data_IF_037566111893
#
_entry.id   IF_037566111893
#
_cell.length_a   1.000
_cell.length_b   1.000
_cell.length_c   1.000
_cell.angle_alpha   90.00
_cell.angle_beta   90.00
_cell.angle_gamma   90.00
#
_symmetry.space_group_name_H-M   'P 1'
#
loop_
_entity.id
_entity.type
_entity.pdbx_description
1 polymer ?
#
# COMPACT_ATOMS: atom_id res chain seq x y z
N UNK A 1 -9.41 14.98 34.71
CA UNK A 1 -8.98 14.39 33.64
C UNK A 1 -9.46 12.82 33.83
N UNK A 2 -10.87 12.36 33.98
CA UNK A 2 -11.59 11.28 34.32
C UNK A 2 -12.76 11.04 33.20
N UNK A 3 -13.32 11.69 32.50
CA UNK A 3 -14.28 11.08 31.62
C UNK A 3 -14.21 10.36 30.81
N UNK A 4 -12.85 10.31 30.00
CA UNK A 4 -12.78 9.56 28.83
C UNK A 4 -12.05 8.10 29.20
N UNK A 5 -11.52 7.71 30.64
CA UNK A 5 -11.03 7.09 30.79
C UNK A 5 -12.07 5.78 31.26
N UNK A 6 -13.22 6.43 31.98
CA UNK A 6 -14.26 5.63 31.90
C UNK A 6 -15.00 5.24 30.80
N UNK A 7 -14.81 6.24 29.47
CA UNK A 7 -16.24 5.71 28.43
C UNK A 7 -15.21 4.25 27.82
N UNK A 8 -14.06 4.75 27.48
CA UNK A 8 -13.03 3.62 27.31
C UNK A 8 -13.37 1.82 27.86
N UNK A 9 -13.40 1.82 29.30
CA UNK A 9 -13.75 0.90 29.54
C UNK A 9 -14.79 0.68 29.87
N UNK A 10 -16.19 1.17 29.97
CA UNK A 10 -16.99 0.65 29.84
C UNK A 10 -17.52 0.04 28.36
N UNK A 11 -17.13 0.74 27.11
CA UNK A 11 -17.23 0.41 26.10
C UNK A 11 -16.45 -1.00 26.13
N UNK A 12 -15.27 -1.67 26.26
CA UNK A 12 -15.28 -2.72 26.70
C UNK A 12 -15.10 -3.76 27.30
N UNK A 13 -15.87 -3.69 28.28
CA UNK A 13 -17.15 -4.35 29.57
C UNK A 13 -18.00 -4.50 28.51
N UNK A 14 -18.61 -3.53 27.74
CA UNK A 14 -20.07 -3.62 27.05
C UNK A 14 -19.57 -4.88 25.73
N UNK A 15 -18.57 -4.07 25.18
CA UNK A 15 -17.83 -5.13 23.77
C UNK A 15 -17.92 -6.64 24.70
N UNK A 16 -17.14 -7.33 25.25
CA UNK A 16 -17.16 -8.55 25.90
C UNK A 16 -17.96 -9.50 26.03
N UNK A 17 -18.99 -8.20 26.91
CA UNK A 17 -20.61 -8.69 27.28
C UNK A 17 -21.08 -9.38 26.06
N UNK A 18 -20.97 -8.88 24.85
CA UNK A 18 -21.96 -9.52 23.48
C UNK A 18 -21.50 -11.04 23.19
N UNK A 19 -22.22 -11.28 22.25
CA UNK A 19 -21.98 -12.75 21.88
C UNK A 19 -21.30 -13.40 20.97
N UNK A 20 -20.40 -14.36 21.33
CA UNK A 20 -19.23 -14.35 20.89
C UNK A 20 -18.99 -13.62 19.13
N UNK A 21 -20.11 -14.24 18.22
CA UNK A 21 -20.10 -13.95 16.96
C UNK A 21 -20.34 -12.14 16.43
N UNK A 22 -20.66 -12.05 17.37
CA UNK A 22 -20.86 -10.18 17.77
C UNK A 22 -19.80 -9.43 17.94
N UNK A 23 -19.57 -10.11 19.34
CA UNK A 23 -18.31 -9.50 19.31
C UNK A 23 -17.02 -9.68 18.37
N UNK A 24 -16.68 -10.62 17.52
CA UNK A 24 -15.91 -10.72 16.75
C UNK A 24 -16.10 -10.45 15.83
N UNK A 25 -17.55 -10.02 14.88
CA UNK A 25 -17.83 -8.93 14.03
C UNK A 25 -17.29 -7.95 14.34
N UNK A 26 -17.52 -6.72 15.75
CA UNK A 26 -17.70 -6.09 15.97
C UNK A 26 -15.64 -5.49 16.02
N UNK A 27 -15.22 -6.48 16.24
CA UNK A 27 -13.58 -6.30 16.86
C UNK A 27 -13.08 -6.40 15.30
N UNK A 28 -13.61 -6.93 14.03
CA UNK A 28 -12.86 -6.75 12.92
C UNK A 28 -13.82 -5.58 11.91
N UNK A 29 -14.84 -5.05 12.51
CA UNK A 29 -15.13 -3.93 12.01
C UNK A 29 -14.30 -2.73 12.34
N UNK A 30 -14.33 -2.54 13.60
CA UNK A 30 -13.51 -1.61 14.12
C UNK A 30 -11.75 -1.46 13.72
N UNK A 31 -11.24 -2.33 13.31
CA UNK A 31 -9.88 -2.98 12.96
C UNK A 31 -10.14 -2.77 11.69
N UNK A 32 -11.05 -2.65 10.57
CA UNK A 32 -11.15 -2.24 9.35
C UNK A 32 -10.66 -1.17 9.16
N UNK A 33 -12.55 0.08 10.01
CA UNK A 33 -12.40 0.97 10.06
C UNK A 33 -10.61 1.65 10.32
N UNK A 34 -9.82 1.21 11.03
CA UNK A 34 -8.75 1.40 11.29
C UNK A 34 -7.61 1.74 9.99
N UNK A 35 -7.94 0.38 9.76
CA UNK A 35 -6.77 -0.13 8.41
C UNK A 35 -7.45 0.51 7.51
N UNK A 36 -8.98 1.03 6.98
CA UNK A 36 -9.20 1.90 6.02
C UNK A 36 -8.77 3.62 6.41
N UNK A 37 -8.64 3.76 7.37
CA UNK A 37 -7.99 5.60 7.29
C UNK A 37 -6.99 5.03 7.67
N UNK A 38 -5.99 4.50 8.02
CA UNK A 38 -4.89 4.57 7.91
C UNK A 38 -3.93 4.45 6.42
N UNK A 39 -4.60 3.24 5.45
CA UNK A 39 -4.25 3.12 4.32
C UNK A 39 -4.90 4.28 3.11
N UNK A 40 -6.41 4.75 3.83
CA UNK A 40 -7.20 5.42 2.47
C UNK A 40 -8.26 6.10 3.15
N UNK A 41 -6.83 7.18 4.02
CA UNK A 41 -7.91 8.40 5.06
C UNK A 41 -8.52 9.45 3.49
N UNK A 42 -8.06 9.39 2.63
CA UNK A 42 -9.29 9.92 1.30
C UNK A 42 -10.17 9.17 1.02
N UNK A 43 -11.52 8.41 1.38
CA UNK A 43 -12.21 7.68 0.67
C UNK A 43 -13.11 8.14 -0.83
N UNK A 44 -12.92 9.40 -0.93
CA UNK A 44 -13.13 9.74 -2.33
C UNK A 44 -12.49 9.46 -3.70
N UNK A 45 -10.83 9.62 -2.85
CA UNK A 45 -10.01 8.95 -3.91
C UNK A 45 -9.74 7.58 -4.22
N UNK A 46 -10.43 7.07 -3.02
CA UNK A 46 -10.34 5.55 -3.02
C UNK A 46 -11.61 5.08 -3.67
N UNK A 47 -12.77 5.51 -4.12
CA UNK A 47 -13.87 5.12 -5.00
C UNK A 47 -13.50 5.91 -6.50
N UNK A 48 -12.87 7.07 -6.59
CA UNK A 48 -12.01 7.25 -7.91
C UNK A 48 -11.27 5.67 -8.53
N UNK A 49 -10.23 5.70 -7.47
CA UNK A 49 -9.16 4.81 -7.95
C UNK A 49 -10.18 3.48 -8.32
N UNK A 50 -10.75 2.51 -7.53
CA UNK A 50 -12.05 1.67 -8.17
C UNK A 50 -12.80 2.20 -9.79
N UNK A 51 -12.86 3.04 -9.51
CA UNK A 51 -13.21 3.59 -11.32
C UNK A 51 -11.90 3.20 -12.60
N UNK A 52 -10.91 3.91 -11.61
CA UNK A 52 -9.41 3.39 -12.54
C UNK A 52 -9.34 2.50 -13.09
N UNK A 53 -9.20 1.51 -12.12
CA UNK A 53 -8.65 -0.29 -12.30
C UNK A 53 -10.12 -0.61 -12.97
N UNK A 54 -11.16 -0.21 -12.67
CA UNK A 54 -11.96 -0.52 -13.59
C UNK A 54 -11.60 -0.40 -15.43
N UNK A 55 -11.41 1.29 -15.78
CA UNK A 55 -11.45 1.18 -17.04
C UNK A 55 -10.10 2.40 -16.89
N UNK A 56 -8.76 1.54 -16.88
CA UNK A 56 -7.72 2.43 -17.08
C UNK A 56 -7.22 3.01 -18.53
N UNK A 57 -7.53 2.77 -19.75
CA UNK A 57 -7.84 3.46 -20.34
C UNK A 57 -8.00 4.77 -20.73
N UNK A 58 -9.36 4.95 -19.92
CA UNK A 58 -9.19 6.74 -19.17
C UNK A 58 -8.31 7.24 -18.40
N UNK A 59 -7.61 6.93 -17.88
CA UNK A 59 -6.22 7.34 -17.52
C UNK A 59 -5.48 8.17 -18.62
N UNK A 60 -5.31 6.96 -19.80
CA UNK A 60 -4.05 7.67 -21.22
C UNK A 60 -5.07 8.79 -21.87
N UNK A 61 -4.62 10.10 -21.59
CA UNK A 61 -5.16 11.23 -22.01
C UNK A 61 -4.27 12.23 -23.22
N UNK A 62 -4.08 11.12 -24.42
CA UNK A 62 -3.38 11.44 -25.60
C UNK A 62 -3.70 13.23 -26.11
N UNK A 63 -4.79 13.24 -25.94
CA UNK A 63 -5.55 15.36 -25.97
C UNK A 63 -5.58 16.01 -25.37
N UNK A 64 -4.15 15.83 -24.14
CA UNK A 64 -3.74 16.69 -22.91
C UNK A 64 -3.64 18.33 -23.92
N UNK A 65 -4.38 19.73 -23.59
CA UNK A 65 -3.93 20.37 -23.40
C UNK A 65 -2.92 20.92 -23.55
N UNK A 66 -1.73 20.58 -22.70
CA UNK A 66 -0.21 21.19 -22.90
C UNK A 66 0.66 20.06 -23.58
N UNK A 67 0.04 19.01 -24.37
CA UNK A 67 0.59 18.02 -25.39
C UNK A 67 1.22 18.62 -26.95
N UNK A 68 1.17 19.71 -27.02
CA UNK A 68 1.97 20.18 -28.12
C UNK A 68 3.09 20.77 -27.67
N UNK A 69 3.12 21.38 -26.33
CA UNK A 69 4.53 22.11 -25.81
C UNK A 69 5.14 20.68 -25.20
N UNK A 70 4.79 19.41 -24.54
CA UNK A 70 5.66 18.63 -24.35
C UNK A 70 6.30 17.47 -25.58
N UNK A 71 5.25 17.57 -26.25
CA UNK A 71 6.02 17.33 -27.72
C UNK A 71 7.20 18.10 -28.45
N UNK A 72 6.95 19.30 -28.06
CA UNK A 72 8.20 20.43 -28.66
C UNK A 72 9.47 19.95 -28.01
N UNK A 73 9.10 20.02 -26.46
CA UNK A 73 10.27 19.69 -25.53
C UNK A 73 10.74 18.09 -25.82
N UNK A 74 10.16 17.37 -25.91
CA UNK A 74 10.60 15.67 -26.57
C UNK A 74 11.59 16.05 -27.73
N UNK A 75 10.96 16.78 -28.90
CA UNK A 75 11.74 16.79 -30.00
C UNK A 75 12.99 17.42 -29.95
N UNK A 76 13.53 18.58 -29.07
CA UNK A 76 14.46 19.17 -28.76
C UNK A 76 14.81 18.64 -28.13
N UNK A 77 14.86 17.09 -27.20
CA UNK A 77 15.69 16.04 -26.68
C UNK A 77 16.03 15.19 -27.31
N UNK A 78 15.54 15.12 -28.45
CA UNK A 78 15.88 14.43 -29.55
C UNK A 78 17.11 15.36 -30.25
N UNK A 79 16.74 16.06 -30.57
CA UNK A 79 17.76 16.78 -31.40
C UNK A 79 18.96 16.99 -30.60
N UNK A 80 19.25 16.97 -29.57
CA UNK A 80 20.24 17.70 -28.92
C UNK A 80 20.85 16.95 -27.64
N UNK A 81 20.68 15.81 -28.24
CA UNK A 81 21.33 14.63 -26.93
C UNK A 81 22.35 14.03 -28.29
N UNK A 82 23.49 13.57 -27.53
CA UNK A 82 24.58 12.51 -28.22
C UNK A 82 24.81 11.68 -27.25
N UNK A 83 24.84 10.45 -27.39
CA UNK A 83 24.25 9.15 -28.53
C UNK A 83 22.81 9.76 -29.39
N UNK A 84 22.00 9.83 -30.31
CA UNK A 84 20.94 9.92 -30.43
C UNK A 84 20.28 9.15 -29.87
N UNK A 85 18.48 10.15 -29.17
CA UNK A 85 17.68 9.28 -28.13
C UNK A 85 16.98 8.79 -29.48
N UNK A 86 16.59 7.32 -28.90
CA UNK A 86 15.57 6.80 -29.65
C UNK A 86 14.12 7.68 -29.02
N UNK A 87 13.20 8.09 -29.69
CA UNK A 87 11.95 8.49 -29.48
C UNK A 87 11.33 7.82 -28.19
N UNK A 88 11.31 6.60 -27.92
CA UNK A 88 10.69 5.96 -26.52
C UNK A 88 11.95 6.70 -24.98
N UNK A 89 13.03 6.37 -25.72
CA UNK A 89 13.92 6.48 -24.58
C UNK A 89 13.78 8.07 -24.16
N UNK A 90 13.47 9.03 -25.35
CA UNK A 90 13.27 10.86 -24.93
C UNK A 90 12.04 11.01 -24.28
N UNK A 91 11.07 9.99 -24.73
CA UNK A 91 9.69 10.33 -24.06
C UNK A 91 9.91 9.89 -22.24
N UNK A 92 10.51 8.74 -22.25
CA UNK A 92 10.98 8.15 -20.59
C UNK A 92 11.64 9.15 -20.15
N UNK A 93 12.72 9.88 -20.57
CA UNK A 93 13.74 10.76 -19.62
C UNK A 93 12.89 12.19 -19.69
N UNK A 94 12.07 12.65 -20.52
CA UNK A 94 11.02 13.73 -20.67
C UNK A 94 10.10 13.53 -19.57
N UNK A 95 9.55 12.66 -18.83
CA UNK A 95 8.78 12.45 -17.96
C UNK A 95 9.80 12.06 -16.50
N UNK A 96 10.63 11.63 -16.57
CA UNK A 96 11.66 11.32 -15.18
C UNK A 96 12.02 12.74 -15.14
N UNK A 97 11.92 13.64 -15.68
CA UNK A 97 13.06 14.96 -15.66
C UNK A 97 11.80 16.00 -14.61
N UNK A 98 10.66 15.73 -15.90
CA UNK A 98 9.42 16.61 -15.46
C UNK A 98 8.31 16.51 -14.18
N UNK A 99 8.40 15.32 -14.00
CA UNK A 99 7.73 14.75 -12.59
C UNK A 99 8.19 14.21 -12.00
N UNK A 100 8.92 14.76 -10.72
CA UNK A 100 9.22 14.45 -9.54
C UNK A 100 8.69 12.82 -9.06
N UNK A 101 9.60 12.44 -8.44
CA UNK A 101 8.90 10.87 -7.87
C UNK A 101 8.73 11.07 -6.66
N UNK A 102 7.06 10.70 -5.71
CA UNK A 102 6.77 10.80 -5.19
C UNK A 102 5.69 9.81 -4.42
N UNK A 103 5.87 9.05 -3.65
CA UNK A 103 4.95 8.30 -3.59
C UNK A 103 3.17 8.78 -3.17
N UNK A 104 2.33 7.58 -3.83
CA UNK A 104 1.11 8.53 -3.25
C UNK A 104 0.26 8.58 -1.55
N UNK A 105 0.75 7.89 -0.78
CA UNK A 105 0.67 8.51 0.62
C UNK A 105 1.07 9.37 0.98
N UNK A 106 2.58 10.43 0.39
CA UNK A 106 3.05 11.44 0.42
C UNK A 106 1.98 12.50 -0.12
N UNK A 107 1.54 11.80 -1.58
CA UNK A 107 1.03 13.24 -2.63
C UNK A 107 -0.52 12.81 -2.43
N UNK A 108 -1.41 11.78 -2.45
CA UNK A 108 -2.41 11.56 -2.48
C UNK A 108 -3.14 11.39 -0.59
N UNK A 109 -2.10 11.02 -0.06
CA UNK A 109 -2.62 10.75 0.85
C UNK A 109 -2.65 9.15 1.25
N UNK A 110 -3.40 8.03 0.16
CA UNK A 110 -4.14 6.87 -0.19
C UNK A 110 -2.46 6.21 -0.31
N UNK A 111 -3.17 4.93 0.27
CA UNK A 111 -1.77 4.11 0.09
C UNK A 111 -1.32 3.49 -1.82
N UNK A 112 -2.54 3.99 -2.58
CA UNK A 112 -2.43 3.43 -4.35
C UNK A 112 -3.24 4.37 -4.91
N UNK A 113 -3.21 4.91 -5.58
CA UNK A 113 -3.75 6.11 -6.12
C UNK A 113 -3.53 6.72 -7.73
N UNK A 114 -3.84 5.96 -8.89
CA UNK A 114 -3.79 6.08 -9.88
C UNK A 114 -3.83 7.37 -10.54
N UNK A 115 -3.55 8.52 -11.35
CA UNK A 115 -4.61 9.42 -11.53
C UNK A 115 -4.30 9.45 -13.09
N UNK A 116 -5.28 10.33 -13.50
CA UNK A 116 -5.30 11.08 -15.07
C UNK A 116 -4.23 11.28 -15.25
N UNK A 117 -3.46 11.67 -16.53
CA UNK A 117 -2.13 12.01 -17.19
C UNK A 117 -2.38 13.91 -17.08
N UNK A 118 -4.10 14.28 -16.94
CA UNK A 118 -3.96 15.39 -16.73
C UNK A 118 -3.87 16.22 -14.79
N UNK A 119 -4.14 15.22 -14.24
CA UNK A 119 -3.42 15.56 -12.84
C UNK A 119 -2.00 15.19 -12.50
N UNK A 120 -1.53 14.21 -12.95
CA UNK A 120 -0.12 14.04 -13.49
C UNK A 120 0.63 15.50 -13.59
N UNK A 121 -0.11 15.68 -14.85
CA UNK A 121 0.96 17.04 -15.55
C UNK A 121 0.54 18.39 -14.12
N UNK A 122 -0.80 18.60 -13.93
CA UNK A 122 -0.77 19.68 -13.13
C UNK A 122 0.14 19.71 -11.71
N UNK A 123 0.39 18.44 -10.73
CA UNK A 123 1.19 18.56 -9.91
C UNK A 123 2.37 17.76 -10.19
N UNK A 124 2.83 18.01 -11.10
CA UNK A 124 4.57 17.60 -11.34
C UNK A 124 5.34 16.67 -10.64
N UNK A 125 4.25 15.86 -9.89
CA UNK A 125 5.07 14.90 -8.64
C UNK A 125 3.88 13.92 -9.08
N UNK A 126 4.59 12.42 -9.15
CA UNK A 126 3.95 10.99 -9.12
C UNK A 126 5.13 10.08 -8.82
N UNK A 127 4.40 9.23 -8.46
CA UNK A 127 5.37 7.92 -8.29
C UNK A 127 5.00 7.38 -9.86
N UNK A 128 5.59 5.53 -9.79
CA UNK A 128 5.46 4.82 -10.89
C UNK A 128 4.03 4.90 -11.67
N UNK A 129 3.50 4.86 -11.41
CA UNK A 129 1.84 4.41 -12.28
C UNK A 129 1.54 6.01 -12.77
N UNK A 130 1.63 6.92 -12.01
CA UNK A 130 1.15 8.22 -13.07
C UNK A 130 2.36 9.28 -13.88
N UNK A 131 3.42 8.30 -13.48
CA UNK A 131 4.83 8.43 -14.45
C UNK A 131 4.26 7.48 -15.77
N UNK A 132 3.82 6.46 -16.07
CA UNK A 132 3.87 5.22 -16.79
C UNK A 132 2.02 6.16 -17.64
N UNK A 133 1.27 6.50 -16.91
CA UNK A 133 0.09 6.55 -17.39
C UNK A 133 0.57 8.34 -18.31
N UNK A 134 1.65 9.19 -17.77
CA UNK A 134 1.32 10.45 -18.76
C UNK A 134 2.63 10.19 -19.78
N UNK A 135 3.54 9.00 -19.77
CA UNK A 135 4.11 8.55 -20.54
C UNK A 135 3.52 7.88 -21.95
N UNK A 136 2.75 6.54 -21.53
CA UNK A 136 1.94 6.22 -22.50
C UNK A 136 0.60 7.12 -23.41
N UNK A 137 0.44 8.23 -22.24
CA UNK A 137 -0.81 9.57 -23.16
C UNK A 137 0.09 10.17 -24.14
N UNK A 138 1.94 10.68 -23.98
CA UNK A 138 2.46 11.31 -24.47
C UNK A 138 2.96 10.28 -26.00
N UNK A 139 3.00 8.96 -25.65
CA UNK A 139 3.40 7.96 -26.46
C UNK A 139 2.01 7.75 -27.60
N UNK A 140 0.71 7.95 -27.09
CA UNK A 140 -0.36 7.51 -28.08
C UNK A 140 -0.41 8.54 -28.80
N UNK A 141 -0.33 10.10 -28.22
CA UNK A 141 -0.41 11.75 -28.95
C UNK A 141 0.70 12.06 -30.32
N UNK A 142 1.88 10.70 -30.06
CA UNK A 142 2.73 10.95 -31.00
C UNK A 142 2.66 9.75 -32.23
N UNK A 143 1.77 9.07 -32.32
CA UNK A 143 1.41 7.98 -32.96
C UNK A 143 1.83 6.42 -32.40
N UNK A 144 2.19 6.06 -31.59
CA UNK A 144 2.11 5.00 -30.74
C UNK A 144 0.76 4.47 -29.85
N UNK A 145 0.02 4.45 -30.95
CA UNK A 145 -1.49 3.53 -30.20
C UNK A 145 -1.58 2.48 -29.46
N UNK A 146 -0.86 1.49 -29.86
CA UNK A 146 -0.89 0.44 -29.43
C UNK A 146 0.33 0.70 -27.80
N UNK A 147 0.48 1.78 -27.14
CA UNK A 147 0.91 2.15 -26.23
C UNK A 147 -0.15 1.88 -24.75
N UNK A 148 0.32 0.76 -23.65
CA UNK A 148 -0.96 0.03 -22.92
C UNK A 148 0.30 0.44 -21.61
N UNK A 149 -0.83 0.12 -20.62
CA UNK A 149 -0.02 0.43 -19.28
C UNK A 149 0.14 -1.02 -18.77
N UNK A 150 1.81 -1.67 -17.56
CA UNK A 150 1.54 -3.10 -17.59
C UNK A 150 2.08 -2.92 -16.10
N UNK A 151 1.59 -3.63 -15.19
CA UNK A 151 2.24 -3.80 -13.71
C UNK A 151 2.04 -4.62 -13.41
N UNK A 152 2.48 -4.90 -12.08
CA UNK A 152 2.79 -5.77 -11.02
C UNK A 152 2.00 -5.00 -9.58
N UNK A 153 2.19 -5.93 -8.81
CA UNK A 153 1.93 -5.63 -6.80
C UNK A 153 2.64 -4.38 -6.91
N UNK A 154 4.02 -4.29 -7.35
CA UNK A 154 5.02 -2.95 -6.60
C UNK A 154 5.24 -1.92 -7.96
N UNK A 155 5.35 -2.32 -9.20
CA UNK A 155 5.31 -1.18 -10.67
C UNK A 155 4.71 -1.41 -11.41
N UNK A 156 4.64 0.03 -11.99
CA UNK A 156 3.78 0.80 -12.96
C UNK A 156 4.27 1.26 -14.22
N UNK A 157 4.53 0.44 -15.69
CA UNK A 157 5.08 0.53 -16.34
C UNK A 157 4.25 0.96 -18.07
N UNK A 158 5.35 1.17 -18.78
CA UNK A 158 4.82 1.67 -20.37
C UNK A 158 5.34 -0.27 -21.47
N UNK A 159 4.26 -0.48 -22.12
CA UNK A 159 4.92 -1.43 -23.25
C UNK A 159 4.66 -0.89 -24.72
N UNK A 160 4.93 -0.86 -25.60
CA UNK A 160 4.96 -0.22 -26.87
C UNK A 160 5.43 -1.35 -27.56
N UNK A 161 4.58 -2.25 -28.54
CA UNK A 161 4.88 -3.16 -29.43
C UNK A 161 5.56 -4.42 -28.46
N UNK A 162 6.84 -4.70 -28.70
CA UNK A 162 7.48 -5.40 -27.74
C UNK A 162 8.71 -4.86 -26.90
N UNK A 163 8.49 -3.33 -26.88
CA UNK A 163 8.94 -2.40 -25.95
C UNK A 163 8.60 -2.41 -24.36
N UNK A 164 9.29 -2.39 -23.65
CA UNK A 164 8.84 -1.87 -22.07
C UNK A 164 9.73 -0.71 -21.98
N UNK A 165 9.27 0.14 -21.19
CA UNK A 165 9.97 1.54 -20.73
C UNK A 165 10.29 1.49 -19.01
N UNK A 166 10.50 2.76 -18.64
CA UNK A 166 10.22 2.73 -17.69
C UNK A 166 10.50 1.65 -16.09
N UNK A 167 11.49 0.80 -16.57
CA UNK A 167 11.77 -0.04 -15.28
C UNK A 167 11.24 -1.13 -15.61
N UNK A 168 10.91 -2.28 -16.45
CA UNK A 168 9.71 -3.07 -16.92
C UNK A 168 10.34 -3.64 -15.80
N UNK A 169 9.51 -5.01 -15.25
CA UNK A 169 9.43 -6.28 -14.32
C UNK A 169 9.17 -7.34 -15.27
N UNK A 170 9.62 -8.43 -14.85
CA UNK A 170 9.48 -9.65 -15.25
C UNK A 170 7.92 -10.53 -15.15
N UNK A 171 7.50 -10.48 -13.62
CA UNK A 171 5.75 -10.24 -13.10
C UNK A 171 5.02 -9.49 -13.81
N UNK A 172 4.01 -9.88 -14.63
CA UNK A 172 3.30 -9.14 -15.33
C UNK A 172 1.56 -9.06 -15.10
N UNK A 173 1.49 -9.15 -13.69
CA UNK A 173 0.19 -9.42 -13.30
C UNK A 173 -0.85 -8.37 -13.22
N UNK A 174 -0.76 -7.29 -14.21
CA UNK A 174 -1.52 -6.77 -14.53
C UNK A 174 -1.74 -6.40 -15.84
N UNK A 175 -2.58 -6.42 -16.63
CA UNK A 175 -2.00 -6.00 -18.38
C UNK A 175 -3.39 -6.04 -19.32
N UNK A 176 -3.04 -5.00 -19.92
CA UNK A 176 -4.55 -5.29 -21.15
C UNK A 176 -4.04 -6.20 -22.03
N UNK A 177 -4.79 -7.20 -22.74
CA UNK A 177 -4.23 -8.24 -23.50
C UNK A 177 -5.73 -7.88 -24.66
N UNK A 178 -5.76 -7.98 -25.88
CA UNK A 178 -7.16 -7.89 -26.64
C UNK A 178 -8.16 -7.33 -26.04
N UNK A 179 -8.12 -6.04 -25.77
CA UNK A 179 -9.21 -4.86 -24.95
C UNK A 179 -9.46 -5.40 -23.52
N UNK A 180 -9.22 -6.78 -22.81
CA UNK A 180 -9.69 -7.15 -21.73
C UNK A 180 -8.29 -6.75 -20.44
N UNK A 181 -8.45 -6.95 -19.69
CA UNK A 181 -7.72 -6.59 -18.24
C UNK A 181 -7.36 -8.19 -18.00
N UNK A 182 -6.65 -8.40 -17.83
CA UNK A 182 -5.64 -9.93 -17.11
C UNK A 182 -5.61 -9.27 -15.95
N UNK A 183 -5.98 -10.15 -15.28
CA UNK A 183 -4.67 -10.22 -13.56
C UNK A 183 -4.54 -11.68 -13.60
N UNK A 184 -3.08 -11.30 -13.13
CA UNK A 184 -2.63 -13.20 -12.90
C UNK A 184 -2.51 -12.98 -11.24
N UNK A 185 -1.72 -14.48 -10.87
CA UNK A 185 -1.57 -14.29 -9.86
C UNK A 185 -0.06 -14.09 -9.65
N UNK A 186 0.36 -13.48 -8.36
CA UNK A 186 2.09 -13.19 -8.89
C UNK A 186 3.17 -14.14 -7.85
N UNK A 187 4.25 -14.30 -8.63
CA UNK A 187 5.28 -14.90 -7.83
C UNK A 187 5.83 -14.76 -6.90
N UNK A 188 6.07 -15.53 -5.54
CA UNK A 188 6.15 -15.70 -4.47
C UNK A 188 7.47 -14.49 -3.94
N UNK A 189 8.12 -14.31 -4.78
CA UNK A 189 9.35 -13.09 -4.96
C UNK A 189 8.73 -11.94 -5.08
N UNK A 190 7.93 -11.98 -6.08
CA UNK A 190 6.89 -10.50 -6.06
C UNK A 190 6.22 -10.26 -4.92
N UNK A 191 5.46 -11.11 -4.32
CA UNK A 191 4.76 -10.73 -3.13
C UNK A 191 5.78 -10.62 -2.06
N UNK A 192 6.93 -10.94 -1.83
CA UNK A 192 7.91 -11.21 -0.67
C UNK A 192 8.67 -9.15 -1.01
N UNK A 193 8.78 -8.86 -2.43
CA UNK A 193 9.32 -7.94 -2.67
C UNK A 193 8.48 -6.52 -2.53
N UNK A 194 6.96 -7.15 -2.55
CA UNK A 194 5.93 -5.90 -2.48
C UNK A 194 5.87 -5.64 -0.73
N UNK A 195 5.69 -6.78 0.14
CA UNK A 195 5.81 -6.98 1.46
C UNK A 195 7.09 -5.63 1.67
N UNK A 196 7.95 -5.97 1.69
CA UNK A 196 8.93 -5.30 1.53
C UNK A 196 9.15 -3.88 1.52
N UNK A 197 8.36 -3.55 0.14
CA UNK A 197 7.93 -1.71 0.13
C UNK A 197 7.33 -1.21 1.21
N UNK A 198 6.64 -2.23 2.50
CA UNK A 198 6.39 -1.26 3.68
C UNK A 198 7.23 -0.56 4.19
N UNK A 199 8.62 -0.46 3.75
CA UNK A 199 10.16 0.35 4.50
C UNK A 199 9.69 1.89 3.70
N UNK A 200 8.81 1.71 2.36
CA UNK A 200 8.75 3.23 2.32
C UNK A 200 7.02 3.82 3.23
N UNK A 201 6.42 2.92 2.91
CA UNK A 201 4.92 3.74 3.73
C UNK A 201 5.25 4.17 5.44
N UNK A 202 4.79 4.99 5.66
CA UNK A 202 4.59 5.96 6.82
C UNK A 202 4.73 5.07 8.07
N UNK A 203 5.43 4.79 8.80
CA UNK A 203 5.46 3.86 9.56
C UNK A 203 4.92 3.65 10.93
N UNK A 204 4.28 5.13 10.91
CA UNK A 204 3.56 5.12 11.95
C UNK A 204 1.58 4.94 11.93
N UNK A 205 1.43 5.03 10.39
CA UNK A 205 0.22 4.63 10.41
C UNK A 205 0.38 3.02 10.48
N UNK A 206 1.25 1.95 10.41
CA UNK A 206 1.74 0.58 10.75
C UNK A 206 1.27 0.10 11.63
N UNK A 207 1.95 1.20 12.72
CA UNK A 207 1.79 1.14 14.53
C UNK A 207 0.51 1.31 14.70
N UNK A 208 -0.55 2.59 14.16
CA UNK A 208 -1.57 2.62 14.33
C UNK A 208 -2.05 0.84 14.19
N UNK A 209 -2.10 0.46 13.04
CA UNK A 209 -2.65 -0.67 12.64
C UNK A 209 -2.65 -2.02 13.87
N UNK A 210 -0.76 -2.03 14.11
CA UNK A 210 -0.41 -3.12 15.38
C UNK A 210 -1.09 -2.83 16.29
N UNK A 211 -0.92 -1.62 17.16
CA UNK A 211 -1.63 -1.18 18.31
C UNK A 211 -3.19 -1.77 18.51
N UNK A 212 -3.82 -1.11 17.18
CA UNK A 212 -5.31 -1.21 17.60
C UNK A 212 -5.86 -2.85 17.17
N UNK A 213 -5.00 -3.81 16.69
CA UNK A 213 -5.48 -5.14 16.33
C UNK A 213 -4.47 -5.83 17.72
N UNK A 214 -3.64 -5.44 18.46
CA UNK A 214 -3.09 -5.70 20.29
C UNK A 214 -4.19 -5.20 21.22
N UNK A 215 -4.79 -4.22 21.05
CA UNK A 215 -6.16 -3.71 21.91
C UNK A 215 -6.94 -4.12 21.97
N UNK A 216 -7.47 -4.56 20.67
CA UNK A 216 -8.58 -5.57 20.03
C UNK A 216 -8.84 -7.17 20.55
N UNK A 217 -7.49 -7.68 20.64
CA UNK A 217 -7.16 -8.90 21.34
C UNK A 217 -7.11 -8.72 22.91
N UNK A 218 -6.45 -7.69 23.39
CA UNK A 218 -6.06 -7.81 24.94
C UNK A 218 -6.20 -6.44 25.14
N UNK A 219 -7.17 -5.76 25.82
CA UNK A 219 -7.34 -4.87 26.66
C UNK A 219 -6.72 -4.02 27.33
N UNK A 220 -5.73 -2.57 26.87
CA UNK A 220 -5.02 -2.30 28.27
C UNK A 220 -5.50 -2.20 29.79
N UNK A 221 -7.03 -1.80 29.73
CA UNK A 221 -7.71 -2.26 31.13
C UNK A 221 -7.31 -3.70 31.91
N UNK A 222 -7.00 -4.40 31.10
CA UNK A 222 -6.75 -5.18 31.51
C UNK A 222 -5.52 -5.89 32.71
N UNK A 223 -4.76 -5.59 32.34
CA UNK A 223 -3.25 -5.28 32.53
C UNK A 223 -2.53 -4.77 31.76
N UNK A 224 -2.76 -3.39 32.52
CA UNK A 224 -1.56 -2.08 31.62
C UNK A 224 -0.59 -2.45 31.70
N UNK A 225 0.42 -3.79 32.82
CA UNK A 225 2.34 -3.95 32.26
C UNK A 225 2.12 -4.88 31.52
N UNK A 226 1.47 -5.37 31.04
CA UNK A 226 1.07 -6.64 30.78
C UNK A 226 1.47 -6.20 29.07
N UNK A 227 0.31 -5.52 28.85
CA UNK A 227 -0.35 -4.63 27.47
C UNK A 227 1.01 -4.01 26.93
N UNK A 228 1.95 -3.20 28.09
CA UNK A 228 3.20 -2.30 27.67
C UNK A 228 3.92 -3.55 27.09
N UNK A 229 3.86 -4.55 27.66
CA UNK A 229 5.21 -5.31 27.67
C UNK A 229 4.73 -5.71 26.40
N UNK A 230 3.91 -6.43 25.56
CA UNK A 230 3.27 -6.71 24.30
C UNK A 230 3.54 -6.14 23.44
N UNK A 231 2.89 -4.85 23.40
CA UNK A 231 3.48 -3.68 22.60
C UNK A 231 4.95 -3.17 22.34
N UNK A 232 5.62 -3.51 23.54
CA UNK A 232 7.25 -3.08 23.30
C UNK A 232 7.41 -3.97 22.48
N UNK A 233 7.21 -5.33 23.06
CA UNK A 233 7.35 -6.62 21.73
C UNK A 233 7.72 -6.69 20.31
N UNK A 234 5.69 -6.37 19.89
CA UNK A 234 5.79 -6.15 18.56
C UNK A 234 6.53 -5.29 18.44
N UNK A 235 6.36 -3.69 18.56
CA UNK A 235 7.19 -2.97 17.98
C UNK A 235 8.57 -3.27 17.95
N UNK A 236 9.22 -4.10 18.97
CA UNK A 236 10.66 -4.38 18.56
C UNK A 236 10.50 -5.40 17.39
N UNK A 237 10.07 -6.31 17.04
CA UNK A 237 9.52 -6.78 15.76
C UNK A 237 9.20 -6.39 14.33
N UNK A 238 8.47 -5.12 14.85
CA UNK A 238 8.56 -4.53 13.40
C UNK A 238 9.48 -3.35 13.16
N UNK A 239 10.32 -3.43 14.21
CA UNK A 239 11.67 -2.58 13.61
C UNK A 239 12.73 -3.71 12.80
N UNK A 240 12.72 -4.78 13.85
CA UNK A 240 13.32 -5.90 13.14
C UNK A 240 12.70 -6.37 11.35
N UNK A 241 11.29 -6.06 11.37
CA UNK A 241 10.58 -6.18 9.71
C UNK A 241 11.31 -5.22 9.05
N UNK A 242 11.13 -3.96 9.61
CA UNK A 242 12.11 -2.84 8.96
C UNK A 242 12.73 -2.66 8.46
N UNK A 243 13.73 -3.23 8.83
CA UNK A 243 14.97 -3.43 8.82
C UNK A 243 15.22 -4.65 7.63
N UNK A 244 14.42 -5.54 7.84
CA UNK A 244 14.46 -6.93 6.77
C UNK A 244 13.88 -6.43 5.34
N UNK A 245 12.95 -5.54 5.44
CA UNK A 245 12.69 -4.10 4.30
C UNK A 245 13.31 -4.47 3.42
N UNK A 246 14.31 -2.90 3.88
CA UNK A 246 15.16 -2.33 3.75
C UNK A 246 16.02 -3.15 2.96
N UNK A 247 16.68 -4.35 3.77
CA UNK A 247 17.62 -4.87 3.22
C UNK A 247 17.56 -5.63 2.00
N UNK A 248 16.12 -6.04 1.87
CA UNK A 248 15.43 -6.76 0.97
C UNK A 248 15.23 -6.05 -0.65
N UNK A 249 14.79 -4.31 -0.04
CA UNK A 249 14.86 -3.20 -1.23
C UNK A 249 15.96 -2.64 -1.79
N UNK A 250 17.41 -2.82 -1.23
CA UNK A 250 18.44 -2.36 -1.14
C UNK A 250 19.28 -3.66 -1.84
N UNK A 251 19.34 -4.63 -1.71
CA UNK A 251 20.48 -5.71 -1.91
C UNK A 251 19.67 -6.35 -3.00
N UNK A 252 18.70 -6.55 -3.75
CA UNK A 252 18.30 -7.70 -4.70
C UNK A 252 18.40 -8.89 -4.02
N UNK A 253 18.18 -9.36 -2.72
CA UNK A 253 18.96 -10.33 -2.29
C UNK A 253 18.44 -11.38 -1.72
N UNK A 254 18.68 -12.03 -2.74
CA UNK A 254 18.21 -13.83 -3.16
C UNK A 254 18.33 -14.59 -2.02
N UNK A 255 18.65 -14.39 -0.72
CA UNK A 255 19.26 -14.93 0.25
C UNK A 255 18.25 -14.96 1.21
N UNK A 256 18.40 -15.91 2.02
CA UNK A 256 17.51 -16.08 3.31
C UNK A 256 18.03 -15.02 4.68
N UNK A 257 17.16 -14.04 5.12
CA UNK A 257 17.75 -13.37 6.02
C UNK A 257 16.54 -13.54 7.30
N UNK A 258 17.42 -13.72 8.30
CA UNK A 258 17.06 -14.42 9.53
C UNK A 258 15.83 -12.82 10.51
N UNK A 259 15.87 -11.65 9.88
CA UNK A 259 15.03 -11.06 10.38
C UNK A 259 13.84 -11.51 10.39
N UNK A 260 13.24 -11.50 9.15
CA UNK A 260 12.05 -12.10 8.67
C UNK A 260 11.62 -12.96 9.43
N UNK A 261 12.14 -14.58 10.08
CA UNK A 261 11.34 -15.07 10.97
C UNK A 261 11.43 -14.22 12.43
N UNK A 262 12.73 -13.85 12.95
CA UNK A 262 12.46 -13.33 14.24
C UNK A 262 11.10 -12.06 13.97
N UNK A 263 11.08 -11.09 13.16
CA UNK A 263 10.38 -10.23 13.01
C UNK A 263 8.43 -10.59 13.30
N UNK A 264 8.62 -11.69 12.36
CA UNK A 264 7.08 -12.96 12.60
C UNK A 264 7.26 -13.28 13.87
N UNK A 265 8.14 -13.99 14.48
CA UNK A 265 8.05 -14.81 16.03
C UNK A 265 7.60 -13.58 16.91
N UNK A 266 8.44 -12.41 16.98
CA UNK A 266 8.24 -11.32 17.58
C UNK A 266 6.10 -10.62 17.63
N UNK A 267 5.95 -10.71 16.23
CA UNK A 267 4.73 -9.80 16.23
C UNK A 267 4.21 -10.74 16.49
N UNK A 268 3.13 -12.57 15.79
CA UNK A 268 2.89 -13.31 15.93
C UNK A 268 2.42 -13.56 17.81
N UNK A 269 3.73 -13.92 17.88
CA UNK A 269 4.41 -14.36 19.56
C UNK A 269 3.51 -13.74 20.52
N UNK A 270 3.50 -12.36 20.23
CA UNK A 270 2.81 -10.89 21.16
C UNK A 270 1.29 -11.36 21.32
N UNK A 271 0.85 -11.40 19.21
CA UNK A 271 -0.60 -11.48 19.37
C UNK A 271 -1.19 -13.05 19.85
N UNK A 272 -0.56 -13.67 19.60
CA UNK A 272 -0.72 -15.12 20.45
C UNK A 272 -0.91 -15.17 22.07
N UNK A 273 0.20 -14.52 22.37
CA UNK A 273 0.38 -14.05 23.78
C UNK A 273 -1.11 -13.58 24.55
N UNK A 274 -1.39 -12.47 23.88
CA UNK A 274 -2.32 -11.64 24.13
C UNK A 274 -3.86 -12.52 23.92
N UNK A 275 -3.93 -13.06 23.15
CA UNK A 275 -5.29 -14.05 22.42
C UNK A 275 -5.29 -14.77 24.18
N UNK A 276 -4.51 -15.24 24.30
CA UNK A 276 -4.31 -16.82 25.40
C UNK A 276 -4.88 -15.79 26.79
N UNK A 277 -4.08 -14.98 26.95
CA UNK A 277 -4.06 -14.25 27.93
C UNK A 277 -5.93 -13.68 28.85
N UNK A 278 -6.07 -13.16 26.98
CA UNK A 278 -7.35 -12.86 27.50
C UNK A 278 -8.74 -14.16 26.91
N UNK A 279 -8.05 -14.53 26.78
CA UNK A 279 -9.38 -16.10 26.74
C UNK A 279 -8.71 -16.81 28.39
N UNK A 280 -7.90 -16.80 28.92
CA UNK A 280 -7.88 -17.40 30.27
C UNK A 280 -8.81 -16.49 31.16
N UNK A 281 -8.37 -14.79 31.00
CA UNK A 281 -9.20 -13.84 32.36
C UNK A 281 -10.38 -14.36 31.92
N UNK A 282 -11.18 -14.58 30.60
CA UNK A 282 -12.44 -14.98 30.29
C UNK A 282 -13.07 -16.34 31.06
N UNK A 283 -12.52 -17.17 31.71
CA UNK A 283 -12.70 -18.67 32.05
C UNK A 283 -12.19 -17.90 33.79
N UNK A 284 -11.44 -17.24 34.32
CA UNK A 284 -11.24 -17.12 35.37
C UNK A 284 -12.38 -16.08 35.79
N UNK A 285 -13.18 -15.58 34.98
CA UNK A 285 -14.08 -14.49 35.78
C UNK A 285 -15.24 -14.86 36.25
N UNK A 286 -15.88 -14.76 37.60
CA UNK A 286 -16.85 -15.78 38.20
C UNK A 286 -18.07 -15.86 37.79
N UNK A 287 -18.42 -14.76 36.92
CA UNK A 287 -19.77 -14.37 36.36
C UNK A 287 -20.72 -15.05 36.00
N UNK A 288 -20.10 -16.43 36.12
CA UNK A 288 -21.45 -17.80 35.43
C UNK A 288 -21.85 -18.53 36.94
N UNK A 289 -21.41 -18.05 37.55
CA UNK A 289 -21.55 -18.51 39.19
C UNK A 289 -23.02 -18.61 39.58
N UNK A 290 -23.63 -17.24 39.05
CA UNK A 290 -25.24 -16.75 39.68
C UNK A 290 -26.36 -17.05 38.64
N UNK A 291 -26.40 -17.99 38.03
CA UNK A 291 -27.65 -18.66 37.40
C UNK A 291 -27.60 -19.77 38.09
N UNK A 292 -28.49 -20.06 39.41
CA UNK A 292 -28.35 -21.46 40.10
C UNK A 292 -28.66 -21.75 40.87
N UNK A 293 -29.78 -21.07 41.10
CA UNK A 293 -31.12 -21.11 42.50
C UNK A 293 -31.53 -20.48 42.93
#
# INVERSE_FOLDING_TARGET
MNRLVSTGAQFWCWLENQRPLKRVSLKLALLAVVVLFALYPNPALLVRQLGHYLDTESLIQPNLPAMPEINREIDQLIATNAPALTELKAVERFVYRRIAYQYDWHGWWNLDYWPTAAEVWERKREDCDGRAVLAASILRARGHADARLVANLQHVWVAVGTNELMGPMADKNFRREGGKTVITFPALKTLLDSLAMTCKFPAWRVVLMLVTLLALLFHPSAETGRFAMLCAVMLAGYAVFIDWCVRRTDRDAAGFDWNFPVAAALILGSLVIAWRTAKQAAVTSPASASIGL
#
